data_IF_746223250042
#
_entry.id   IF_746223250042
#
_cell.length_a   1.000
_cell.length_b   1.000
_cell.length_c   1.000
_cell.angle_alpha   90.00
_cell.angle_beta   90.00
_cell.angle_gamma   90.00
#
_symmetry.space_group_name_H-M   'P 1'
#
loop_
_entity.id
_entity.type
_entity.pdbx_description
1 polymer ?
#
# COMPACT_ATOMS: atom_id res chain seq x y z
N UNK A 1 9.70 12.48 -11.47
CA UNK A 1 8.39 12.94 -10.40
C UNK A 1 8.78 11.49 -9.45
N UNK A 2 8.45 11.95 -8.52
CA UNK A 2 8.40 11.68 -7.25
C UNK A 2 7.36 12.11 -6.16
N UNK A 3 6.79 11.13 -5.29
CA UNK A 3 5.20 10.81 -4.69
C UNK A 3 5.80 10.34 -3.52
N UNK A 4 5.27 10.88 -2.18
CA UNK A 4 5.80 9.85 -0.93
C UNK A 4 4.48 9.65 -0.35
N UNK A 5 3.90 8.62 0.06
CA UNK A 5 2.53 7.87 0.35
C UNK A 5 3.14 7.34 1.55
N UNK A 6 2.13 7.79 2.59
CA UNK A 6 2.51 6.74 4.08
C UNK A 6 1.73 5.98 4.14
N UNK A 7 2.45 4.83 4.44
CA UNK A 7 1.31 3.28 4.43
C UNK A 7 1.43 2.89 6.19
N UNK A 8 1.71 3.84 6.96
CA UNK A 8 1.79 3.40 8.44
C UNK A 8 0.61 2.94 8.86
N UNK A 9 0.45 2.43 10.09
CA UNK A 9 -0.63 2.15 10.73
C UNK A 9 -1.57 3.91 10.31
N UNK A 10 -3.15 4.11 10.48
CA UNK A 10 -3.91 4.83 9.97
C UNK A 10 -2.85 6.15 11.05
N UNK A 11 -3.68 7.46 10.84
CA UNK A 11 -2.93 8.32 11.87
C UNK A 11 -4.21 9.41 11.14
N UNK A 12 -4.60 10.47 11.98
CA UNK A 12 -5.20 11.69 11.86
C UNK A 12 -4.71 12.42 10.37
N UNK A 13 -3.23 12.07 9.85
CA UNK A 13 -2.76 13.21 8.66
C UNK A 13 -2.70 12.27 7.01
N UNK A 14 -2.72 12.94 6.71
CA UNK A 14 -2.53 13.00 5.42
C UNK A 14 -1.65 11.82 4.48
N UNK A 15 -1.90 10.89 3.94
CA UNK A 15 -1.42 10.01 3.57
C UNK A 15 -0.20 10.14 2.19
N UNK A 16 -0.61 11.57 1.69
CA UNK A 16 0.19 12.05 0.73
C UNK A 16 1.46 12.95 1.41
N UNK A 17 2.17 12.53 1.52
CA UNK A 17 3.42 13.05 2.51
C UNK A 17 3.82 14.32 1.38
N UNK A 18 4.24 14.00 0.09
CA UNK A 18 4.96 15.49 -0.46
C UNK A 18 5.07 14.38 -2.06
N UNK A 19 5.79 15.06 -2.50
CA UNK A 19 5.98 15.21 -4.53
C UNK A 19 7.11 16.46 -4.82
N UNK A 20 7.69 15.55 -5.67
CA UNK A 20 8.68 16.50 -6.09
C UNK A 20 9.36 16.60 -7.80
N UNK A 21 9.53 17.23 -8.60
CA UNK A 21 9.69 16.77 -10.07
C UNK A 21 11.57 16.56 -9.80
N UNK A 22 12.20 15.59 -10.24
CA UNK A 22 13.42 16.11 -10.20
C UNK A 22 14.14 16.40 -11.56
N UNK A 23 14.93 17.09 -11.47
CA UNK A 23 16.06 17.75 -12.51
C UNK A 23 16.82 16.09 -12.34
N UNK A 24 16.94 15.46 -13.94
CA UNK A 24 18.05 14.55 -14.05
C UNK A 24 19.65 15.57 -13.56
N UNK A 25 19.91 16.74 -13.30
CA UNK A 25 21.39 16.80 -12.91
C UNK A 25 21.36 16.60 -11.65
N UNK A 26 20.16 16.45 -10.79
CA UNK A 26 20.06 16.48 -9.12
C UNK A 26 19.95 14.92 -8.94
N UNK A 27 20.90 14.05 -9.03
CA UNK A 27 20.42 12.72 -8.56
C UNK A 27 20.70 12.49 -6.97
N UNK A 28 21.35 12.92 -6.47
CA UNK A 28 21.57 13.40 -5.08
C UNK A 28 20.25 13.30 -4.33
N UNK A 29 19.37 14.44 -5.23
CA UNK A 29 17.87 14.33 -4.17
C UNK A 29 17.29 13.00 -4.42
N UNK A 30 17.15 12.46 -5.36
CA UNK A 30 16.67 11.20 -5.71
C UNK A 30 17.25 10.12 -4.83
N UNK A 31 18.53 10.25 -4.37
CA UNK A 31 19.35 9.00 -3.43
C UNK A 31 18.71 9.17 -2.06
N UNK A 32 18.24 10.91 -1.88
CA UNK A 32 17.89 11.18 -0.66
C UNK A 32 16.37 11.06 -0.51
N UNK A 33 15.66 11.09 -1.25
CA UNK A 33 14.00 11.14 -1.58
C UNK A 33 13.53 9.79 -1.26
N UNK A 34 14.36 8.60 -1.26
CA UNK A 34 14.50 7.27 -1.61
C UNK A 34 14.59 6.33 -0.43
N UNK A 35 15.80 6.61 0.18
CA UNK A 35 16.68 6.21 1.61
C UNK A 35 15.84 5.68 2.39
N UNK A 36 15.87 4.85 2.91
CA UNK A 36 15.21 3.79 3.35
C UNK A 36 13.53 3.90 3.47
N UNK A 37 13.08 3.85 2.13
CA UNK A 37 11.60 3.89 2.06
C UNK A 37 11.30 2.38 1.01
N UNK A 38 10.23 2.24 1.20
CA UNK A 38 9.83 1.16 -0.23
C UNK A 38 9.62 2.17 -1.62
N UNK A 39 9.71 1.12 -2.53
CA UNK A 39 9.94 1.63 -4.02
C UNK A 39 8.87 1.50 -4.46
N UNK A 40 7.64 1.95 -5.39
CA UNK A 40 6.76 1.57 -6.28
C UNK A 40 7.73 2.73 -7.65
N UNK A 41 8.07 2.10 -8.51
CA UNK A 41 8.97 2.43 -9.72
C UNK A 41 8.00 2.11 -11.49
N UNK A 42 7.71 3.12 -11.93
CA UNK A 42 7.52 2.60 -13.34
C UNK A 42 8.84 2.11 -13.89
N UNK A 43 9.00 1.39 -15.22
CA UNK A 43 9.84 1.13 -15.68
C UNK A 43 10.86 2.67 -16.17
N UNK A 44 10.83 3.71 -16.66
CA UNK A 44 11.47 4.59 -17.02
C UNK A 44 11.62 5.05 -15.46
N UNK A 45 11.24 4.90 -14.47
CA UNK A 45 11.55 5.54 -12.77
C UNK A 45 12.35 4.33 -12.43
N UNK A 46 12.30 2.92 -12.65
CA UNK A 46 13.04 1.95 -12.09
C UNK A 46 14.60 2.26 -12.78
N UNK A 47 14.52 2.78 -14.46
CA UNK A 47 16.21 2.96 -14.47
C UNK A 47 16.65 4.17 -13.75
N UNK A 48 15.72 5.34 -13.93
CA UNK A 48 16.82 6.55 -13.22
C UNK A 48 16.99 6.03 -11.74
N UNK A 49 15.89 5.40 -10.84
CA UNK A 49 16.76 4.39 -9.68
C UNK A 49 18.04 3.95 -9.90
N UNK A 50 18.29 2.53 -11.24
CA UNK A 50 19.69 2.24 -11.11
C UNK A 50 20.63 3.01 -11.37
N UNK A 51 20.21 4.25 -12.18
CA UNK A 51 21.33 5.23 -12.43
C UNK A 51 21.45 6.08 -11.42
N UNK A 52 21.01 6.21 -10.29
CA UNK A 52 21.08 6.71 -9.44
C UNK A 52 21.50 6.13 -8.06
N UNK A 53 22.32 4.97 -8.95
CA UNK A 53 22.83 4.30 -7.34
C UNK A 53 22.06 4.21 -6.36
N UNK A 54 20.72 3.60 -6.10
CA UNK A 54 20.16 3.37 -5.56
C UNK A 54 19.88 2.14 -4.67
N UNK A 55 20.60 1.52 -4.31
CA UNK A 55 20.95 0.58 -3.41
C UNK A 55 20.05 0.65 -1.62
N UNK A 56 20.04 1.56 -1.23
CA UNK A 56 19.93 1.84 0.21
C UNK A 56 17.85 1.94 0.53
N UNK A 57 17.19 1.84 -0.43
CA UNK A 57 15.64 1.59 -0.33
C UNK A 57 15.17 0.00 0.22
N UNK A 58 14.48 0.26 1.27
CA UNK A 58 13.45 -1.19 1.63
C UNK A 58 13.17 -2.29 0.94
N UNK A 59 13.82 -1.77 -0.17
CA UNK A 59 12.61 -2.79 -1.24
C UNK A 59 12.13 -2.34 -2.17
N UNK A 60 11.62 -2.69 -3.62
CA UNK A 60 10.74 -2.75 -4.56
C UNK A 60 9.12 -3.46 -4.34
N UNK A 61 8.19 -2.37 -4.11
CA UNK A 61 7.09 -2.91 -3.39
C UNK A 61 6.77 -3.99 -5.25
N UNK A 62 6.07 -5.15 -4.55
CA UNK A 62 5.63 -5.78 -5.69
C UNK A 62 3.46 -5.53 -5.40
N UNK A 63 3.44 -4.64 -6.15
CA UNK A 63 1.56 -3.76 -6.13
C UNK A 63 0.43 -5.08 -5.93
N UNK A 64 1.01 -6.58 -6.78
CA UNK A 64 -0.14 -7.33 -7.19
C UNK A 64 -0.17 -8.18 -6.12
N UNK A 65 1.09 -8.50 -5.60
CA UNK A 65 1.31 -9.52 -4.25
C UNK A 65 0.81 -8.46 -2.94
N UNK A 66 1.10 -7.13 -2.66
CA UNK A 66 0.41 -6.75 -1.77
C UNK A 66 -1.06 -6.60 -1.95
N UNK A 67 -1.64 -5.95 -3.08
CA UNK A 67 -3.21 -5.88 -3.01
C UNK A 67 -4.02 -7.37 -2.75
N UNK A 68 -3.08 -8.97 -3.50
CA UNK A 68 -4.13 -9.73 -2.83
C UNK A 68 -3.82 -10.13 -1.78
N UNK A 69 -2.78 -9.55 -0.50
CA UNK A 69 -2.38 -10.22 0.46
C UNK A 69 -3.46 -9.22 1.36
N UNK A 70 -4.02 -8.43 1.00
CA UNK A 70 -5.19 -7.15 1.67
C UNK A 70 -7.02 -8.10 1.28
N UNK A 71 -6.88 -8.19 0.30
CA UNK A 71 -7.85 -8.99 -0.58
C UNK A 71 -8.36 -10.30 0.46
N UNK A 72 -6.90 -11.35 0.32
CA UNK A 72 -6.81 -12.43 1.25
C UNK A 72 -7.39 -12.24 2.71
N UNK A 73 -6.89 -11.25 3.33
CA UNK A 73 -7.03 -10.59 4.39
C UNK A 73 -8.77 -10.51 4.45
N UNK A 74 -9.31 -9.62 3.84
CA UNK A 74 -10.85 -9.40 4.08
C UNK A 74 -11.56 -10.57 3.93
N UNK A 75 -11.23 -11.55 3.03
CA UNK A 75 -11.59 -13.16 2.90
C UNK A 75 -11.63 -13.88 4.40
N UNK A 76 -10.47 -14.08 4.87
CA UNK A 76 -10.12 -14.50 6.05
C UNK A 76 -10.89 -13.99 7.40
N UNK A 77 -11.06 -12.38 7.39
CA UNK A 77 -11.73 -11.93 8.51
C UNK A 77 -13.62 -11.81 8.41
N UNK A 78 -14.05 -12.13 6.80
CA UNK A 78 -15.15 -12.26 7.10
C UNK A 78 -15.91 -13.91 7.30
N UNK A 79 -14.74 -14.80 6.92
CA UNK A 79 -14.74 -16.34 7.07
C UNK A 79 -14.90 -16.57 8.64
N UNK A 80 -14.08 -15.71 9.54
CA UNK A 80 -14.18 -15.62 10.88
C UNK A 80 -15.37 -14.76 11.44
N UNK A 81 -16.43 -13.77 10.95
CA UNK A 81 -17.14 -13.57 11.10
C UNK A 81 -18.33 -14.50 10.93
N UNK A 82 -18.15 -14.95 10.08
CA UNK A 82 -19.53 -16.16 9.56
C UNK A 82 -19.07 -17.49 10.31
N UNK A 83 -18.13 -18.04 10.85
CA UNK A 83 -18.33 -18.58 11.76
C UNK A 83 -19.00 -18.45 13.33
N UNK A 84 -18.13 -17.71 13.45
CA UNK A 84 -18.95 -16.73 14.64
C UNK A 84 -20.68 -17.03 15.09
N UNK A 85 -20.57 -16.02 13.61
CA UNK A 85 -22.19 -15.84 13.63
C UNK A 85 -22.77 -17.38 13.71
N UNK A 86 -22.54 -18.28 13.41
CA UNK A 86 -22.63 -19.81 13.48
C UNK A 86 -22.74 -20.62 14.52
N UNK A 87 -21.68 -19.62 15.65
CA UNK A 87 -21.68 -20.51 17.12
C UNK A 87 -22.45 -19.69 18.13
N UNK A 88 -22.20 -18.64 17.84
CA UNK A 88 -23.68 -17.76 18.84
C UNK A 88 -25.15 -17.62 18.48
N UNK A 89 -25.64 -17.64 19.54
CA UNK A 89 -27.17 -17.43 19.30
C UNK A 89 -27.89 -15.99 19.26
N UNK A 90 -26.83 -15.40 19.71
CA UNK A 90 -27.10 -13.40 19.25
C UNK A 90 -26.92 -13.09 17.72
N UNK A 91 -27.43 -12.19 17.38
CA UNK A 91 -27.48 -11.84 16.23
C UNK A 91 -26.00 -11.02 16.13
N UNK A 92 -25.11 -10.87 15.33
CA UNK A 92 -23.89 -10.42 15.18
C UNK A 92 -24.85 -9.18 14.04
N UNK A 93 -23.84 -7.90 13.95
CA UNK A 93 -23.65 -6.82 12.74
C UNK A 93 -22.58 -7.66 12.08
N UNK A 94 -22.88 -7.52 10.64
CA UNK A 94 -21.98 -7.91 9.90
C UNK A 94 -21.23 -6.85 9.62
N UNK A 95 -19.66 -6.99 9.35
CA UNK A 95 -18.92 -6.26 9.16
C UNK A 95 -18.81 -5.58 7.94
N UNK A 96 -18.41 -3.90 7.81
CA UNK A 96 -18.49 -3.28 6.27
C UNK A 96 -16.98 -3.09 5.76
N UNK A 97 -16.96 -4.23 4.68
CA UNK A 97 -15.35 -3.90 3.89
C UNK A 97 -15.95 -2.84 2.93
N UNK A 98 -14.56 -2.38 2.94
CA UNK A 98 -14.01 -1.18 2.14
C UNK A 98 -13.93 -1.95 0.28
N UNK A 99 -14.12 -1.06 -0.46
CA UNK A 99 -13.70 -0.98 -1.83
C UNK A 99 -12.26 -1.40 -1.55
N UNK A 100 -11.59 -1.88 -2.18
CA UNK A 100 -10.02 -1.82 -2.64
C UNK A 100 -10.26 -1.76 -4.08
N UNK A 101 -8.53 -0.64 -4.45
CA UNK A 101 -8.54 -0.75 -5.62
C UNK A 101 -8.17 -1.28 -6.67
N UNK A 102 -8.60 -1.90 -8.08
CA UNK A 102 -8.30 -2.37 -8.61
C UNK A 102 -7.15 -2.70 -8.88
N UNK A 103 -6.05 -3.66 -9.75
CA UNK A 103 -4.93 -3.75 -10.08
C UNK A 103 -4.58 -2.91 -10.84
N UNK A 104 -3.40 -2.08 -10.83
CA UNK A 104 -2.42 -1.39 -11.69
C UNK A 104 -1.09 -2.04 -12.54
N UNK A 105 -1.96 -2.10 -14.00
CA UNK A 105 -0.27 -1.58 -14.59
C UNK A 105 1.17 -0.91 -14.45
N UNK A 106 2.04 -1.34 -13.67
CA UNK A 106 3.02 -0.29 -14.39
C UNK A 106 3.95 0.49 -15.56
N UNK A 107 3.38 -0.74 -16.24
CA UNK A 107 3.96 -0.62 -18.09
C UNK A 107 2.58 0.34 -18.37
N UNK A 108 2.11 0.34 -18.35
CA UNK A 108 0.40 1.34 -18.15
C UNK A 108 -0.28 2.26 -17.02
N UNK A 109 0.60 3.04 -16.24
CA UNK A 109 0.50 3.16 -15.22
C UNK A 109 -0.93 4.12 -15.15
N UNK A 110 -1.74 4.35 -14.28
CA UNK A 110 -3.12 4.83 -14.18
C UNK A 110 -2.43 6.61 -14.24
N UNK A 111 -3.05 7.42 -14.80
CA UNK A 111 -3.06 8.44 -14.91
C UNK A 111 -3.83 9.45 -13.81
N UNK A 112 -3.64 10.64 -13.07
CA UNK A 112 -3.75 11.26 -12.46
C UNK A 112 -5.29 12.71 -13.68
N UNK A 113 -6.24 12.30 -13.75
CA UNK A 113 -7.25 12.87 -14.69
C UNK A 113 -7.00 14.59 -14.19
N UNK A 114 -6.77 15.77 -15.51
CA UNK A 114 -7.25 17.09 -15.24
C UNK A 114 -5.31 17.57 -14.62
N UNK A 115 -4.49 16.65 -14.40
CA UNK A 115 -2.94 17.14 -14.17
C UNK A 115 -2.15 17.17 -15.11
N UNK A 116 -0.86 17.28 -15.46
CA UNK A 116 -0.01 18.02 -16.27
C UNK A 116 0.47 16.66 -16.42
N UNK A 117 1.02 16.43 -17.42
CA UNK A 117 1.78 15.20 -18.10
C UNK A 117 2.58 14.36 -17.70
N UNK A 118 3.73 15.58 -16.91
CA UNK A 118 4.82 15.24 -16.30
C UNK A 118 4.48 14.81 -14.61
N UNK A 119 3.56 15.01 -13.98
CA UNK A 119 2.91 14.73 -13.06
C UNK A 119 1.84 13.51 -12.89
N UNK A 120 1.44 13.20 -13.88
CA UNK A 120 -0.27 12.80 -14.08
C UNK A 120 -0.02 11.09 -13.65
N UNK A 121 1.27 10.05 -14.06
CA UNK A 121 0.94 8.61 -13.80
C UNK A 121 1.88 8.96 -11.99
N UNK A 122 2.93 9.43 -11.68
CA UNK A 122 3.42 9.77 -10.79
C UNK A 122 1.90 9.30 -9.74
N UNK A 123 1.58 10.58 -9.73
CA UNK A 123 0.36 11.07 -9.04
C UNK A 123 -0.91 10.20 -8.93
N UNK A 124 -1.26 9.64 -10.10
CA UNK A 124 -2.23 8.22 -10.70
C UNK A 124 -1.66 7.23 -9.41
N UNK A 125 -0.47 6.98 -9.46
CA UNK A 125 0.10 5.34 -8.74
C UNK A 125 -0.12 5.93 -7.28
N UNK A 126 0.37 7.01 -6.70
CA UNK A 126 0.26 7.54 -5.70
C UNK A 126 -1.35 7.70 -4.65
N UNK A 127 -2.29 8.38 -5.80
CA UNK A 127 -3.76 8.05 -5.72
C UNK A 127 -4.17 6.91 -5.75
N UNK A 128 -3.88 5.84 -5.91
CA UNK A 128 -4.04 3.97 -6.31
C UNK A 128 -3.26 3.86 -4.74
N UNK A 129 -1.83 3.96 -4.17
CA UNK A 129 -1.55 3.70 -2.89
C UNK A 129 -2.36 3.97 -1.79
N UNK A 130 -2.66 5.11 -1.77
CA UNK A 130 -3.08 6.82 -1.01
C UNK A 130 -4.67 5.49 -0.97
N UNK A 131 -5.17 5.39 -1.98
CA UNK A 131 -6.70 4.45 -1.96
C UNK A 131 -6.46 3.12 -0.90
N UNK A 132 -5.43 1.83 -1.35
CA UNK A 132 -5.37 0.82 -0.58
C UNK A 132 -4.95 0.79 1.12
N UNK A 133 -3.88 2.14 1.12
CA UNK A 133 -3.96 2.65 2.50
C UNK A 133 -4.73 2.97 3.51
N UNK A 134 -5.92 3.29 2.79
CA UNK A 134 -7.29 3.99 3.40
C UNK A 134 -7.87 2.85 3.24
N UNK A 135 -8.26 1.83 2.52
CA UNK A 135 -9.15 0.69 2.54
C UNK A 135 -8.49 0.04 3.57
N UNK A 136 -7.16 -0.73 3.69
CA UNK A 136 -6.42 -1.28 4.68
C UNK A 136 -6.91 -0.46 6.45
N UNK A 137 -6.85 0.68 6.77
CA UNK A 137 -7.26 1.44 7.89
C UNK A 137 -8.93 1.39 8.35
N UNK A 138 -9.71 1.69 7.13
CA UNK A 138 -10.88 0.95 7.17
C UNK A 138 -11.05 -0.46 7.56
N UNK A 139 -10.21 -1.85 7.04
CA UNK A 139 -10.57 -3.53 7.45
C UNK A 139 -9.88 -3.59 8.77
N UNK A 140 -8.70 -2.41 9.08
CA UNK A 140 -7.92 -2.46 10.92
C UNK A 140 -8.85 -1.89 11.80
N UNK A 141 -9.89 -0.72 11.64
CA UNK A 141 -10.50 -0.37 12.50
C UNK A 141 -11.95 -1.66 12.44
N UNK A 142 -12.36 -2.19 11.42
CA UNK A 142 -13.76 -3.34 11.58
C UNK A 142 -13.18 -4.34 12.35
N UNK A 143 -11.92 -4.66 11.92
CA UNK A 143 -11.20 -5.92 12.86
C UNK A 143 -11.25 -5.62 14.25
N UNK A 144 -10.66 -4.25 14.68
CA UNK A 144 -10.49 -3.97 15.94
C UNK A 144 -11.51 -3.69 17.03
N UNK A 145 -12.29 -3.42 16.22
CA UNK A 145 -13.99 -3.42 17.33
C UNK A 145 -14.35 -4.24 17.38
N UNK A 146 -13.97 -5.25 16.61
CA UNK A 146 -14.90 -6.56 17.43
C UNK A 146 -13.86 -7.50 17.60
N UNK A 147 -13.99 -8.28 18.72
CA UNK A 147 -13.58 -9.22 19.81
C UNK A 147 -12.70 -10.77 18.94
N UNK A 148 -14.07 -10.83 18.13
CA UNK A 148 -13.66 -12.48 17.49
C UNK A 148 -13.02 -11.96 16.18
N UNK A 149 -13.05 -11.09 15.89
CA UNK A 149 -11.98 -10.47 15.04
C UNK A 149 -10.61 -10.17 15.08
N UNK A 150 -10.51 -9.46 16.37
CA UNK A 150 -9.11 -9.28 16.70
C UNK A 150 -8.15 -10.53 16.88
N UNK A 151 -8.62 -11.76 17.01
CA UNK A 151 -7.97 -12.85 17.95
C UNK A 151 -7.33 -12.61 18.79
N UNK A 152 -5.64 -12.70 19.15
CA UNK A 152 -5.02 -12.30 20.23
C UNK A 152 -4.38 -11.34 20.14
N UNK A 153 -4.23 -10.33 18.85
CA UNK A 153 -3.62 -9.42 18.69
C UNK A 153 -4.11 -7.97 18.40
N UNK A 154 -4.68 -7.63 19.99
CA UNK A 154 -5.26 -5.73 19.68
C UNK A 154 -4.68 -4.88 19.02
N UNK A 155 -3.32 -5.48 18.32
CA UNK A 155 -2.72 -4.28 18.07
C UNK A 155 -3.00 -3.77 16.65
N UNK A 156 -2.87 -2.46 16.16
CA UNK A 156 -3.57 -1.61 15.06
C UNK A 156 -2.00 -2.16 14.01
N UNK A 157 -2.23 -2.93 12.75
CA UNK A 157 -1.01 -3.21 11.41
C UNK A 157 -0.95 -2.54 10.80
N UNK A 158 0.21 -2.02 10.33
CA UNK A 158 0.22 -1.14 9.45
C UNK A 158 -0.05 -2.01 7.69
N UNK A 159 0.24 -1.37 6.85
CA UNK A 159 -0.70 -1.80 5.43
C UNK A 159 0.45 -3.18 5.19
N UNK A 160 0.01 -4.24 4.50
CA UNK A 160 1.02 -5.40 4.60
C UNK A 160 1.82 -5.48 3.00
N UNK A 161 3.27 -5.00 3.25
CA UNK A 161 3.72 -4.53 1.76
C UNK A 161 4.66 -6.22 1.36
N UNK A 162 4.03 -6.25 0.35
CA UNK A 162 5.27 -7.59 -0.46
C UNK A 162 6.26 -6.82 -0.84
N UNK A 163 7.05 -7.75 -1.37
CA UNK A 163 8.30 -6.84 -1.68
C UNK A 163 8.86 -7.84 -3.32
N UNK A 164 9.37 -7.25 -4.54
CA UNK A 164 10.31 -7.89 -5.36
C UNK A 164 11.32 -8.67 -5.07
N UNK A 165 11.42 -10.33 -5.42
CA UNK A 165 12.68 -10.85 -5.31
C UNK A 165 13.07 -10.69 -3.91
N UNK A 166 12.23 -11.19 -2.95
CA UNK A 166 12.74 -11.93 -1.67
C UNK A 166 12.66 -13.22 -1.90
N UNK A 167 13.85 -13.86 -2.44
CA UNK A 167 14.20 -15.13 -2.45
C UNK A 167 13.92 -15.35 -0.67
N UNK A 168 12.92 -16.47 -0.47
CA UNK A 168 12.84 -16.88 0.81
C UNK A 168 14.52 -17.15 1.04
N UNK A 169 14.62 -16.24 2.75
CA UNK A 169 15.53 -16.74 3.30
C UNK A 169 15.00 -18.10 3.59
N UNK A 170 15.94 -19.30 3.41
CA UNK A 170 15.61 -20.62 4.13
C UNK A 170 15.66 -20.39 5.65
N UNK A 171 14.99 -21.67 5.83
CA UNK A 171 14.50 -21.33 7.28
C UNK A 171 15.87 -21.40 8.62
#
# INVERSE_FOLDING_TARGET
MVWQVDISVETELSRMCGAWVIDPARLNMLTTLTRDRYLVATPPGHLACQAADMNNHRGVVDLKSTLATVELEITLLQAAFEEESKRTKSKLVAPEWPQVPEQIDLEHPPRAVGSPDLVASALGIARWLETLALAWGSIERQRLARKYLRLDDPSPRALPISLKGVKALDR
#
